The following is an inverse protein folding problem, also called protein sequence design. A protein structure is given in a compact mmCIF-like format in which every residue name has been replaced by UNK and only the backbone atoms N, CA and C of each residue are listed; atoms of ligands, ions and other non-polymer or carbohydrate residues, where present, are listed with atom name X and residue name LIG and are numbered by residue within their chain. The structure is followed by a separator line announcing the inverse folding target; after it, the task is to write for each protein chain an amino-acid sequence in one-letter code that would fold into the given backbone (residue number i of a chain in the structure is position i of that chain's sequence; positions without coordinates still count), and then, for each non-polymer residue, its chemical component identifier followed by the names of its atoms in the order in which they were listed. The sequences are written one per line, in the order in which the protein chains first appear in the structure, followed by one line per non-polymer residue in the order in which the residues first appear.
data_IF_560582669536
#
_entry.id   IF_560582669536
#
_cell.length_a   1.000
_cell.length_b   1.000
_cell.length_c   1.000
_cell.angle_alpha   90.00
_cell.angle_beta   90.00
_cell.angle_gamma   90.00
#
_symmetry.space_group_name_H-M   'P 1'
#
loop_
_entity.id
_entity.type
_entity.pdbx_description
1 polymer ?
#
# COMPACT_ATOMS: atom_id res chain seq x y z
N UNK A 1 50.87 9.83 -25.51
CA UNK A 1 50.61 9.15 -24.07
C UNK A 1 49.49 10.08 -23.30
N UNK A 2 48.23 9.49 -23.37
CA UNK A 2 47.34 10.44 -21.91
C UNK A 2 46.46 9.58 -22.01
N UNK A 3 46.29 8.80 -20.66
CA UNK A 3 45.22 8.04 -20.32
C UNK A 3 43.85 9.28 -19.52
N UNK A 4 42.60 9.14 -20.11
CA UNK A 4 41.43 9.66 -19.48
C UNK A 4 40.44 8.24 -19.45
N UNK A 5 40.63 7.94 -18.06
CA UNK A 5 39.30 7.01 -17.50
C UNK A 5 38.48 7.92 -17.16
N UNK A 6 36.97 8.18 -17.40
CA UNK A 6 36.11 8.13 -16.75
C UNK A 6 34.74 7.40 -17.37
N UNK A 7 34.33 6.61 -16.77
CA UNK A 7 33.83 6.71 -15.32
C UNK A 7 32.35 6.36 -16.08
N UNK A 8 31.74 5.27 -15.92
CA UNK A 8 30.18 4.85 -16.18
C UNK A 8 29.69 5.70 -14.99
N UNK A 9 28.73 6.28 -14.61
CA UNK A 9 27.85 6.67 -13.77
C UNK A 9 26.34 6.33 -14.42
N UNK A 10 26.14 4.93 -14.02
CA UNK A 10 25.04 4.08 -13.94
C UNK A 10 23.94 5.14 -12.70
N UNK A 11 22.39 5.14 -13.19
CA UNK A 11 21.69 5.72 -12.47
C UNK A 11 20.40 6.45 -12.74
N UNK A 12 19.90 5.64 -13.87
CA UNK A 12 18.35 5.02 -13.29
C UNK A 12 17.15 6.39 -12.80
N UNK A 13 16.38 6.45 -13.55
CA UNK A 13 15.17 6.81 -12.95
C UNK A 13 14.78 8.14 -11.74
N UNK A 14 15.08 8.96 -12.00
CA UNK A 14 13.55 10.17 -12.02
C UNK A 14 12.49 10.06 -12.66
N UNK A 15 12.05 8.30 -12.23
CA UNK A 15 10.46 8.46 -12.44
C UNK A 15 10.30 9.30 -11.01
N UNK A 16 10.08 10.00 -10.91
CA UNK A 16 9.59 10.26 -9.64
C UNK A 16 8.24 10.20 -9.63
N UNK A 17 7.71 9.57 -8.53
CA UNK A 17 5.96 8.56 -8.17
C UNK A 17 5.42 9.57 -8.30
N UNK A 18 4.66 9.63 -9.71
CA UNK A 18 3.27 10.10 -10.00
C UNK A 18 3.13 8.85 -8.57
N UNK A 19 3.27 9.36 -7.08
CA UNK A 19 1.84 8.55 -6.53
C UNK A 19 0.68 9.33 -7.00
N UNK A 20 -0.07 8.78 -7.90
CA UNK A 20 -1.76 9.36 -7.70
C UNK A 20 -1.76 9.36 -6.49
N UNK A 21 -2.48 10.19 -6.09
CA UNK A 21 -3.17 10.62 -4.50
C UNK A 21 -4.38 9.37 -4.96
N UNK A 22 -4.92 7.89 -5.69
CA UNK A 22 -5.93 7.60 -5.18
C UNK A 22 -6.19 7.59 -3.86
N UNK A 23 -7.59 8.85 -3.95
CA UNK A 23 -7.95 9.37 -2.67
C UNK A 23 -9.21 8.16 -2.61
N UNK A 24 -9.00 6.61 -2.71
CA UNK A 24 -10.08 5.93 -3.10
C UNK A 24 -10.97 5.73 -1.45
N UNK A 25 -10.32 6.10 -0.51
CA UNK A 25 -11.10 6.26 1.21
C UNK A 25 -11.93 7.31 1.25
N UNK A 26 -13.07 7.35 0.43
CA UNK A 26 -14.37 8.02 0.76
C UNK A 26 -15.12 7.53 2.38
N UNK A 27 -14.24 8.00 3.67
CA UNK A 27 -14.30 7.88 4.84
C UNK A 27 -16.03 8.09 4.90
N UNK A 28 -17.00 8.46 4.48
CA UNK A 28 -18.45 8.36 4.97
C UNK A 28 -19.04 7.27 4.66
N UNK A 29 -18.26 6.33 3.78
CA UNK A 29 -18.98 5.04 3.45
C UNK A 29 -19.23 4.32 4.58
N UNK A 30 -19.64 3.78 4.92
CA UNK A 30 -19.83 3.06 6.21
C UNK A 30 -19.70 1.63 5.29
N UNK A 31 -18.97 0.42 6.29
CA UNK A 31 -18.42 -1.17 5.95
C UNK A 31 -19.26 -1.67 5.37
N UNK A 32 -20.57 -1.48 5.87
CA UNK A 32 -21.87 -2.46 5.26
C UNK A 32 -22.20 -1.83 3.83
N UNK A 33 -21.69 -0.73 3.82
CA UNK A 33 -22.21 -0.37 1.75
C UNK A 33 -21.04 -0.45 1.29
N UNK A 34 -19.84 -0.96 1.68
CA UNK A 34 -19.17 -1.08 0.57
C UNK A 34 -18.95 -2.45 0.11
N UNK A 35 -18.04 -2.57 -1.36
CA UNK A 35 -18.27 -4.07 -1.77
C UNK A 35 -16.85 -4.59 -1.17
N UNK A 36 -17.30 -5.88 -1.66
CA UNK A 36 -16.04 -6.93 -1.41
C UNK A 36 -14.40 -6.44 -1.31
N UNK A 37 -14.39 -5.55 -2.60
CA UNK A 37 -13.03 -5.52 -2.99
C UNK A 37 -12.66 -4.15 -2.05
N UNK A 38 -13.70 -3.03 -2.09
CA UNK A 38 -13.71 -2.03 -0.99
C UNK A 38 -13.60 -2.27 0.51
N UNK A 39 -13.93 -3.78 1.18
CA UNK A 39 -13.68 -3.65 2.60
C UNK A 39 -12.14 -3.69 2.41
N UNK A 40 -11.80 -5.22 1.64
CA UNK A 40 -10.41 -5.18 1.72
C UNK A 40 -9.16 -4.55 1.31
N UNK A 41 -9.45 -3.24 0.12
CA UNK A 41 -8.44 -2.14 0.14
C UNK A 41 -8.56 -0.66 1.58
N UNK A 42 -9.81 -1.00 2.36
CA UNK A 42 -9.79 -0.59 3.68
C UNK A 42 -8.83 -1.17 4.42
N UNK A 43 -9.14 -2.53 4.64
CA UNK A 43 -8.29 -3.20 5.58
C UNK A 43 -6.47 -3.79 4.97
N UNK A 44 -6.67 -3.50 4.22
CA UNK A 44 -4.98 -3.54 3.64
C UNK A 44 -4.22 -2.19 3.86
N UNK A 45 -5.13 -1.27 4.04
CA UNK A 45 -4.59 0.23 4.46
C UNK A 45 -4.84 0.52 5.60
N UNK A 46 -5.55 0.06 6.58
CA UNK A 46 -6.21 0.01 8.26
C UNK A 46 -4.51 -0.92 8.67
N UNK A 47 -4.16 -1.54 7.88
CA UNK A 47 -3.22 -2.99 8.53
C UNK A 47 -1.94 -2.16 8.38
N UNK A 48 -1.64 -1.40 6.81
CA UNK A 48 -0.68 -1.04 6.63
C UNK A 48 -0.21 0.99 8.04
N UNK A 49 -1.06 0.55 8.41
CA UNK A 49 -0.92 2.01 9.72
C UNK A 49 0.03 1.78 10.40
N UNK A 50 1.47 2.46 10.56
CA UNK A 50 2.03 2.33 11.58
C UNK A 50 1.76 2.22 12.62
N UNK A 51 1.30 3.58 12.87
CA UNK A 51 0.60 3.15 14.68
C UNK A 51 -0.63 2.63 15.12
N UNK A 52 -0.96 1.52 14.38
CA UNK A 52 -1.99 0.54 14.68
C UNK A 52 -1.25 -0.81 15.53
N UNK A 53 -2.08 -0.11 16.75
CA UNK A 53 -1.75 -1.54 17.90
C UNK A 53 -1.80 -3.20 17.24
N UNK A 54 -0.84 -3.75 17.86
CA UNK A 54 -0.62 -5.35 17.28
C UNK A 54 -2.02 -5.78 17.79
N UNK A 55 -2.77 -5.80 18.68
CA UNK A 55 -4.11 -6.00 18.99
C UNK A 55 -4.91 -6.08 17.54
N UNK A 56 -5.14 -4.42 17.52
CA UNK A 56 -6.08 -4.03 16.44
C UNK A 56 -5.36 -4.85 15.01
N UNK A 57 -4.53 -4.68 15.28
CA UNK A 57 -3.88 -5.61 13.69
C UNK A 57 -4.25 -6.62 13.46
N UNK A 58 -4.04 -7.41 14.76
CA UNK A 58 -4.52 -8.66 14.76
C UNK A 58 -5.95 -9.04 13.92
N UNK A 59 -6.84 -8.33 14.86
CA UNK A 59 -7.99 -7.85 14.63
C UNK A 59 -8.70 -8.02 13.14
N UNK A 60 -7.87 -6.91 12.69
CA UNK A 60 -8.05 -6.40 11.14
C UNK A 60 -7.62 -7.66 10.44
N UNK A 61 -6.43 -8.08 10.15
CA UNK A 61 -6.11 -9.44 9.66
C UNK A 61 -6.95 -10.48 9.69
N UNK A 62 -7.69 -11.20 10.63
CA UNK A 62 -8.60 -11.96 11.02
C UNK A 62 -10.08 -11.88 10.36
N UNK A 63 -10.21 -10.17 10.10
CA UNK A 63 -11.40 -9.88 9.03
C UNK A 63 -10.78 -9.83 7.72
N UNK A 64 -10.11 -9.91 7.45
CA UNK A 64 -9.46 -9.61 6.52
C UNK A 64 -10.06 -10.97 5.89
N UNK A 65 -9.01 -11.75 6.31
CA UNK A 65 -9.39 -13.28 5.83
C UNK A 65 -10.59 -14.27 6.24
N UNK A 66 -11.60 -13.62 7.22
CA UNK A 66 -13.08 -14.29 7.12
C UNK A 66 -14.01 -12.95 5.95
N UNK A 67 -13.15 -12.45 5.71
CA UNK A 67 -13.93 -11.39 4.53
C UNK A 67 -13.13 -11.95 2.77
N UNK A 68 -12.46 -13.14 2.63
CA UNK A 68 -12.05 -13.82 1.61
C UNK A 68 -10.88 -12.97 0.54
N UNK A 69 -10.57 -11.84 1.54
CA UNK A 69 -9.50 -10.89 0.96
C UNK A 69 -7.89 -11.58 0.80
N UNK A 70 -7.70 -11.71 -0.51
CA UNK A 70 -5.79 -12.53 -0.62
C UNK A 70 -5.13 -11.45 -0.22
N UNK A 71 -4.37 -11.43 0.73
CA UNK A 71 -3.42 -10.68 0.79
C UNK A 71 -2.47 -10.91 -0.37
N UNK A 72 -2.48 -9.67 -1.14
CA UNK A 72 -0.99 -9.74 -2.47
C UNK A 72 -0.29 -9.60 -1.30
N UNK A 73 1.07 -10.45 -1.02
CA UNK A 73 1.79 -10.31 -0.63
C UNK A 73 3.09 -9.25 -1.47
#
# INVERSE_FOLDING_TARGET
MKRLLLALVAGLVLAGCQSEEDSFYNAPKALDKMTPEEVCKFYEHYVANPDLSAHNRALAMDQMRAKGCSAKG
#
